data_IF_867550334545
#
_entry.id   IF_867550334545
#
_cell.length_a   1.000
_cell.length_b   1.000
_cell.length_c   1.000
_cell.angle_alpha   90.00
_cell.angle_beta   90.00
_cell.angle_gamma   90.00
#
_symmetry.space_group_name_H-M   'P 1'
#
loop_
_entity.id
_entity.type
_entity.pdbx_description
1 polymer ?
#
# COMPACT_ATOMS: atom_id res chain seq x y z
N UNK A 1 9.00 -44.78 28.50
CA UNK A 1 8.78 -43.05 28.81
C UNK A 1 9.18 -42.54 27.47
N UNK A 2 10.59 -42.67 27.34
CA UNK A 2 11.50 -42.59 26.22
C UNK A 2 10.67 -41.96 25.22
N UNK A 3 10.10 -43.15 24.29
CA UNK A 3 9.15 -43.04 23.07
C UNK A 3 8.01 -42.02 23.04
N UNK A 4 7.24 -42.13 24.52
CA UNK A 4 5.97 -41.09 24.18
C UNK A 4 6.22 -40.02 24.60
N UNK A 5 6.98 -39.54 24.84
CA UNK A 5 8.43 -38.01 24.90
C UNK A 5 8.04 -37.47 23.96
N UNK A 6 9.15 -38.41 23.24
CA UNK A 6 9.37 -38.16 21.81
C UNK A 6 8.09 -37.74 20.86
N UNK A 7 6.99 -38.52 20.76
CA UNK A 7 5.86 -38.30 19.89
C UNK A 7 5.08 -36.94 20.45
N UNK A 8 4.97 -36.64 21.76
CA UNK A 8 4.06 -35.32 22.16
C UNK A 8 5.12 -34.32 22.40
N UNK A 9 6.27 -34.55 21.89
CA UNK A 9 6.97 -33.20 21.24
C UNK A 9 6.68 -32.91 20.13
N UNK A 10 6.36 -33.97 19.30
CA UNK A 10 6.35 -33.98 17.82
C UNK A 10 4.90 -33.06 17.26
N UNK A 11 4.09 -33.84 18.69
CA UNK A 11 2.78 -33.27 18.13
C UNK A 11 2.18 -31.83 18.75
N UNK A 12 2.88 -31.54 19.58
CA UNK A 12 3.34 -30.19 20.19
C UNK A 12 3.88 -28.91 19.39
N UNK A 13 4.91 -29.39 18.44
CA UNK A 13 5.52 -28.71 17.44
C UNK A 13 4.78 -28.76 16.33
N UNK A 14 4.00 -29.56 15.79
CA UNK A 14 3.33 -29.72 14.65
C UNK A 14 2.16 -28.90 14.97
N UNK A 15 1.20 -28.90 15.94
CA UNK A 15 0.27 -28.03 16.59
C UNK A 15 0.53 -26.77 16.87
N UNK A 16 1.67 -26.31 17.05
CA UNK A 16 2.12 -24.77 17.38
C UNK A 16 2.57 -23.95 15.90
N UNK A 17 2.82 -24.96 15.34
CA UNK A 17 3.14 -24.38 13.42
C UNK A 17 2.01 -24.35 12.87
N UNK A 18 1.16 -25.11 13.08
CA UNK A 18 -0.33 -25.14 12.34
C UNK A 18 -1.13 -24.00 12.65
N UNK A 19 -1.17 -23.83 14.28
CA UNK A 19 -1.51 -22.49 14.24
C UNK A 19 -1.21 -21.61 13.91
N UNK A 20 -0.23 -21.03 14.36
CA UNK A 20 1.05 -20.22 13.60
C UNK A 20 0.70 -19.60 12.37
N UNK A 21 0.96 -20.84 11.60
CA UNK A 21 0.40 -20.62 10.13
C UNK A 21 -1.01 -20.19 9.47
N UNK A 22 -2.01 -20.79 10.33
CA UNK A 22 -3.37 -20.04 10.48
C UNK A 22 -3.29 -18.48 10.76
N UNK A 23 -2.50 -18.00 11.96
CA UNK A 23 -2.66 -16.78 12.61
C UNK A 23 -1.99 -16.05 11.13
N UNK A 24 -0.83 -16.45 10.85
CA UNK A 24 0.07 -15.73 9.64
C UNK A 24 -1.19 -15.07 8.71
N UNK A 25 -2.15 -16.24 8.50
CA UNK A 25 -2.59 -16.09 6.95
C UNK A 25 -3.93 -15.36 6.96
N UNK A 26 -4.27 -15.61 8.08
CA UNK A 26 -5.33 -14.56 8.54
C UNK A 26 -5.03 -13.23 8.87
N UNK A 27 -3.86 -13.02 9.66
CA UNK A 27 -3.04 -11.56 10.10
C UNK A 27 -2.89 -10.86 8.19
N UNK A 28 -2.73 -11.53 7.03
CA UNK A 28 -1.87 -11.42 5.78
C UNK A 28 -3.67 -10.71 5.13
N UNK A 29 -4.69 -11.75 5.54
CA UNK A 29 -5.83 -11.54 4.81
C UNK A 29 -6.93 -9.70 5.40
N UNK A 30 -6.29 -9.68 6.74
CA UNK A 30 -6.91 -8.75 7.29
C UNK A 30 -6.74 -7.10 6.63
N UNK A 31 -4.72 -7.36 6.94
CA UNK A 31 -3.71 -6.43 6.11
C UNK A 31 -4.15 -6.03 4.72
N UNK A 32 -4.45 -6.79 3.71
CA UNK A 32 -4.68 -6.75 2.00
C UNK A 32 -6.66 -6.42 2.63
N UNK A 33 -7.57 -6.24 3.45
CA UNK A 33 -8.96 -5.76 3.54
C UNK A 33 -8.52 -4.48 4.01
N UNK A 34 -7.91 -4.11 4.85
CA UNK A 34 -7.20 -2.82 5.79
C UNK A 34 -6.83 -1.89 4.29
N UNK A 35 -5.94 -2.62 3.50
CA UNK A 35 -5.27 -1.75 2.54
C UNK A 35 -6.24 -1.19 1.43
N UNK A 36 -7.35 -2.01 0.97
CA UNK A 36 -8.45 -1.92 0.20
C UNK A 36 -9.22 -0.48 0.70
N UNK A 37 -9.63 -0.86 2.04
CA UNK A 37 -10.42 -0.07 2.77
C UNK A 37 -9.85 1.46 2.47
N UNK A 38 -8.96 1.60 2.89
CA UNK A 38 -8.04 3.00 2.84
C UNK A 38 -8.06 3.27 1.38
N UNK A 39 -7.93 2.63 0.74
CA UNK A 39 -7.37 2.76 -0.96
C UNK A 39 -8.78 3.87 -1.44
N UNK A 40 -10.15 3.22 -0.92
CA UNK A 40 -11.71 3.25 -0.89
C UNK A 40 -11.84 4.97 -0.57
N UNK A 41 -11.76 4.77 0.48
CA UNK A 41 -11.86 5.86 1.71
C UNK A 41 -11.14 7.52 0.91
N UNK A 42 -9.60 6.80 0.60
CA UNK A 42 -8.86 8.53 -0.58
C UNK A 42 -9.65 8.77 -1.49
N UNK A 43 -9.76 8.08 -1.82
CA UNK A 43 -10.73 8.06 -3.65
C UNK A 43 -12.22 9.19 -2.97
N UNK A 44 -12.95 8.60 -2.01
CA UNK A 44 -14.18 9.34 -1.53
C UNK A 44 -13.16 10.66 -1.20
N UNK A 45 -11.99 11.20 -0.44
CA UNK A 45 -11.25 12.01 0.20
C UNK A 45 -11.13 12.88 -1.60
N UNK A 46 -10.41 12.32 -2.37
CA UNK A 46 -10.25 12.96 -3.77
C UNK A 46 -11.39 13.58 -4.06
N UNK A 47 -12.51 12.92 -4.22
CA UNK A 47 -13.74 13.21 -4.85
C UNK A 47 -14.74 14.53 -3.77
N UNK A 48 -14.20 14.32 -3.06
CA UNK A 48 -14.70 16.05 -1.54
C UNK A 48 -13.76 17.01 -2.24
N UNK A 49 -12.63 17.01 -3.10
CA UNK A 49 -12.29 17.92 -3.37
C UNK A 49 -12.69 19.06 -4.81
N UNK A 50 -13.78 18.27 -4.76
CA UNK A 50 -14.54 18.64 -6.14
C UNK A 50 -13.31 19.90 -7.38
N UNK A 51 -12.32 18.96 -7.79
CA UNK A 51 -11.18 19.69 -8.39
C UNK A 51 -12.13 19.29 -10.02
N UNK A 52 -11.71 20.07 -11.69
CA UNK A 52 -12.22 19.88 -12.13
C UNK A 52 -11.69 18.82 -13.16
N UNK A 53 -12.18 18.05 -13.99
CA UNK A 53 -11.48 16.89 -14.39
C UNK A 53 -10.54 17.32 -15.19
N UNK A 54 -8.95 16.98 -15.61
CA UNK A 54 -8.07 16.82 -16.33
C UNK A 54 -8.47 16.34 -17.92
N UNK A 55 -8.51 17.08 -18.72
CA UNK A 55 -7.91 16.38 -20.00
C UNK A 55 -6.81 15.18 -20.14
N UNK A 56 -5.84 15.71 -19.32
CA UNK A 56 -4.79 14.32 -19.93
C UNK A 56 -4.56 13.85 -18.63
N UNK A 57 -4.97 12.59 -18.55
CA UNK A 57 -4.56 11.39 -17.76
C UNK A 57 -3.01 10.70 -18.18
N UNK A 58 -2.10 11.02 -17.50
CA UNK A 58 -0.92 10.49 -17.07
C UNK A 58 -1.53 9.18 -16.71
N UNK A 59 -1.16 8.22 -17.40
CA UNK A 59 -1.34 6.81 -17.41
C UNK A 59 -1.10 5.93 -15.97
N UNK A 60 -1.67 5.58 -14.73
CA UNK A 60 -0.95 4.76 -13.90
C UNK A 60 0.14 4.28 -14.11
N UNK A 61 1.16 4.29 -13.26
CA UNK A 61 2.52 2.73 -13.41
C UNK A 61 1.62 1.60 -13.53
N UNK A 62 1.83 0.43 -13.64
CA UNK A 62 1.30 -1.00 -13.35
C UNK A 62 0.98 -1.33 -12.38
N UNK A 63 0.80 -2.21 -11.64
CA UNK A 63 0.20 -2.66 -10.47
C UNK A 63 0.81 -4.02 -10.65
N UNK A 64 1.74 -3.91 -10.04
CA UNK A 64 2.73 -5.48 -10.34
C UNK A 64 2.77 -6.46 -9.11
N UNK A 65 3.22 -5.85 -8.05
CA UNK A 65 3.33 -6.57 -6.85
C UNK A 65 3.58 -5.75 -5.37
N UNK A 66 3.69 -6.26 -4.33
CA UNK A 66 3.98 -5.54 -2.98
C UNK A 66 4.51 -4.38 -3.47
N UNK A 67 5.89 -5.17 -3.52
CA UNK A 67 7.62 -4.74 -3.96
C UNK A 67 7.49 -2.63 -5.01
N UNK A 68 6.77 -2.92 -5.68
CA UNK A 68 6.79 -2.01 -6.60
C UNK A 68 5.32 -1.02 -5.96
N UNK A 69 4.32 -1.59 -5.50
CA UNK A 69 3.42 -0.89 -4.55
C UNK A 69 3.47 0.11 -4.03
N UNK A 70 4.57 -0.45 -2.75
CA UNK A 70 5.62 0.32 -1.87
C UNK A 70 6.01 1.27 -2.31
N UNK A 71 6.69 1.32 -3.40
CA UNK A 71 8.08 2.32 -4.04
C UNK A 71 6.72 2.54 -5.01
N UNK A 72 5.86 3.25 -5.65
CA UNK A 72 4.90 4.38 -6.00
C UNK A 72 4.07 4.95 -5.62
N UNK A 73 3.66 4.21 -4.52
CA UNK A 73 2.93 5.07 -2.84
C UNK A 73 3.87 5.97 -2.46
N UNK A 74 5.06 5.55 -2.49
CA UNK A 74 6.41 6.45 -1.86
C UNK A 74 6.78 7.22 -2.33
N UNK A 75 6.57 7.31 -3.83
CA UNK A 75 6.97 8.06 -4.71
C UNK A 75 5.35 9.36 -4.90
N UNK A 76 4.38 9.36 -4.82
CA UNK A 76 2.99 9.70 -4.24
C UNK A 76 3.00 10.39 -3.11
N UNK A 77 3.56 9.68 -2.08
CA UNK A 77 3.61 10.45 -0.79
C UNK A 77 4.22 11.90 -0.66
N UNK A 78 5.81 11.57 -1.30
CA UNK A 78 6.70 12.72 -1.75
C UNK A 78 6.04 13.48 -2.64
N UNK A 79 5.72 13.34 -3.63
CA UNK A 79 4.50 14.04 -4.59
C UNK A 79 3.59 15.20 -3.79
N UNK A 80 2.71 14.49 -2.65
CA UNK A 80 1.60 15.28 -1.76
C UNK A 80 2.48 15.76 -0.63
N UNK A 81 3.06 15.66 0.09
CA UNK A 81 3.99 16.45 0.71
C UNK A 81 4.36 17.76 0.32
N UNK A 82 4.10 17.78 -0.93
CA UNK A 82 4.56 19.73 -1.67
C UNK A 82 3.29 20.20 -1.25
N UNK A 83 2.37 19.48 -1.29
CA UNK A 83 1.06 20.41 -0.74
C UNK A 83 0.48 20.44 -0.03
N UNK A 84 0.65 21.84 1.11
CA UNK A 84 -0.30 21.76 2.74
C UNK A 84 -1.39 21.43 2.31
N UNK A 85 -2.50 21.88 1.40
CA UNK A 85 -3.68 21.24 1.50
C UNK A 85 -4.79 19.92 1.28
N UNK A 86 -3.41 19.08 1.22
CA UNK A 86 -3.89 17.65 1.02
C UNK A 86 -3.09 16.80 2.10
N UNK A 87 -3.27 17.38 3.11
CA UNK A 87 -2.70 16.65 4.32
C UNK A 87 -3.38 15.33 4.57
N UNK A 88 -5.42 15.38 4.30
CA UNK A 88 -5.79 13.94 4.60
C UNK A 88 -5.65 12.96 3.85
N UNK A 89 -5.58 13.05 2.20
CA UNK A 89 -5.00 12.65 1.20
C UNK A 89 -3.55 12.20 1.23
N UNK A 90 -2.61 13.00 1.60
CA UNK A 90 -1.07 12.54 1.98
C UNK A 90 -0.91 11.63 3.38
N UNK A 91 -1.92 11.66 4.30
CA UNK A 91 -1.87 10.72 5.55
C UNK A 91 -2.46 9.76 5.24
N UNK A 92 -3.61 9.50 4.29
CA UNK A 92 -3.80 8.01 3.91
C UNK A 92 -2.53 7.41 3.02
N UNK A 93 -2.76 8.19 2.16
CA UNK A 93 -1.26 7.33 0.89
C UNK A 93 -0.18 7.02 1.75
N UNK A 94 0.52 8.03 2.77
CA UNK A 94 1.65 7.49 4.02
C UNK A 94 1.26 5.96 4.88
N UNK A 95 -0.08 6.38 5.18
CA UNK A 95 -0.68 4.39 5.72
C UNK A 95 -0.42 3.92 4.71
N UNK A 96 -0.85 3.63 3.69
CA UNK A 96 -1.18 2.85 2.54
C UNK A 96 0.09 2.14 2.28
N UNK A 97 0.80 3.34 1.79
CA UNK A 97 2.73 3.27 1.99
C UNK A 97 3.15 1.76 2.98
N UNK A 98 2.87 2.72 4.40
CA UNK A 98 3.34 1.95 5.32
C UNK A 98 3.11 0.29 5.66
N UNK A 99 1.41 -0.01 5.34
CA UNK A 99 0.90 -0.63 5.11
C UNK A 99 1.26 -2.09 4.45
N UNK A 100 1.35 -1.40 3.15
CA UNK A 100 1.76 -2.25 1.60
C UNK A 100 3.09 -2.96 2.33
N UNK A 101 4.10 -1.55 2.96
CA UNK A 101 5.90 -2.35 2.86
C UNK A 101 5.30 -2.93 4.37
N UNK A 102 4.96 -3.33 4.94
CA UNK A 102 4.71 -4.44 6.24
C UNK A 102 4.21 -5.90 5.90
N UNK A 103 3.55 -5.37 4.83
CA UNK A 103 3.07 -6.70 4.52
C UNK A 103 3.50 -7.21 3.45
N UNK A 104 4.17 -6.81 2.86
CA UNK A 104 5.99 -7.01 2.08
C UNK A 104 6.74 -7.72 2.73
N UNK A 105 7.03 -7.04 4.07
CA UNK A 105 8.07 -7.36 4.76
C UNK A 105 7.89 -8.78 5.73
N UNK A 106 6.06 -8.97 5.60
CA UNK A 106 5.48 -10.40 6.40
C UNK A 106 5.58 -11.37 5.82
N UNK A 107 5.87 -11.00 4.29
CA UNK A 107 5.55 -12.24 2.81
C UNK A 107 7.06 -12.47 2.77
N UNK A 108 7.83 -11.86 3.19
CA UNK A 108 9.30 -12.05 3.02
C UNK A 108 9.62 -11.86 1.51
N UNK A 109 9.04 -10.32 0.51
CA UNK A 109 9.48 -9.90 -0.62
C UNK A 109 10.35 -8.37 -1.00
N UNK A 110 11.17 -8.86 -1.95
CA UNK A 110 11.99 -7.74 -1.84
C UNK A 110 12.02 -6.23 -1.67
N UNK A 111 12.06 -5.44 -0.43
CA UNK A 111 11.54 -3.94 -0.91
C UNK A 111 12.24 -3.13 -1.49
N UNK A 112 12.35 -1.84 -2.62
CA UNK A 112 12.63 -1.60 -2.74
C UNK A 112 13.12 0.09 -1.53
N UNK A 113 14.29 0.64 -1.47
CA UNK A 113 14.66 1.81 -0.39
C UNK A 113 13.21 2.18 -0.66
N UNK A 114 13.04 3.52 -0.03
CA UNK A 114 12.09 4.49 0.13
C UNK A 114 12.54 5.72 -0.29
N UNK A 115 11.80 6.49 -1.40
CA UNK A 115 12.27 7.47 -2.51
C UNK A 115 12.66 8.58 -1.72
N UNK A 116 13.77 9.26 -2.04
CA UNK A 116 14.05 10.30 -0.85
C UNK A 116 13.48 11.48 -1.37
N UNK A 117 12.92 12.63 -0.40
CA UNK A 117 12.32 13.96 -0.66
C UNK A 117 13.28 14.43 -1.43
N UNK A 118 12.66 15.18 -2.59
CA UNK A 118 13.04 15.93 -3.42
C UNK A 118 12.29 17.11 -3.26
N UNK A 119 12.61 18.54 -2.92
CA UNK A 119 12.16 19.64 -2.89
C UNK A 119 12.15 20.12 -4.30
N UNK A 120 11.63 20.36 -5.48
CA UNK A 120 11.15 20.73 -6.54
C UNK A 120 10.40 21.94 -6.46
N UNK A 121 10.87 22.76 -6.72
CA UNK A 121 9.88 24.44 -6.55
C UNK A 121 9.44 24.14 -8.11
N UNK A 122 7.93 24.62 -8.10
CA UNK A 122 7.05 24.19 -9.17
C UNK A 122 6.79 25.86 -9.87
N UNK A 123 7.00 26.46 -10.69
CA UNK A 123 6.79 27.36 -11.25
C UNK A 123 4.87 27.38 -11.68
N UNK A 124 4.28 26.70 -11.57
CA UNK A 124 2.76 26.39 -11.77
C UNK A 124 2.35 25.50 -10.45
N UNK A 125 2.11 26.31 -9.15
CA UNK A 125 1.79 25.50 -8.51
C UNK A 125 -0.01 24.75 -7.99
N UNK A 126 -1.13 25.65 -8.75
CA UNK A 126 -2.21 24.95 -9.08
C UNK A 126 -2.60 23.82 -10.27
N UNK A 127 -1.58 24.05 -11.28
CA UNK A 127 -1.34 22.89 -12.36
C UNK A 127 -0.74 21.52 -11.70
N UNK A 128 0.23 21.80 -10.76
CA UNK A 128 0.97 20.40 -9.98
C UNK A 128 0.12 19.78 -8.73
N UNK A 129 -0.79 20.64 -8.14
CA UNK A 129 -1.65 20.23 -7.04
C UNK A 129 -2.58 19.34 -7.64
N UNK A 130 -3.33 19.93 -9.12
CA UNK A 130 -4.27 19.02 -9.87
C UNK A 130 -3.74 17.93 -10.55
N UNK A 131 -2.68 17.95 -10.93
CA UNK A 131 -1.77 16.68 -11.81
C UNK A 131 -1.54 15.73 -10.40
N UNK A 132 -0.90 15.88 -9.50
CA UNK A 132 -0.72 14.98 -7.91
C UNK A 132 -2.02 13.87 -8.22
N UNK A 133 -3.04 15.09 -7.81
CA UNK A 133 -4.36 14.28 -7.27
C UNK A 133 -4.84 13.43 -8.32
N UNK A 134 -4.86 13.70 -9.43
CA UNK A 134 -5.24 12.99 -10.53
C UNK A 134 -4.23 11.97 -10.61
N UNK A 135 -2.92 11.63 -10.27
CA UNK A 135 -1.88 10.72 -10.02
C UNK A 135 -2.19 9.58 -9.30
N UNK A 136 -2.72 9.81 -8.12
CA UNK A 136 -3.00 9.17 -6.66
C UNK A 136 -4.76 8.87 -6.97
N UNK A 137 -5.24 9.39 -7.74
CA UNK A 137 -6.84 8.65 -8.01
C UNK A 137 -6.29 7.64 -9.18
N UNK A 138 -6.07 7.84 -10.37
CA UNK A 138 -6.15 6.96 -10.75
C UNK A 138 -5.15 5.68 -10.56
N UNK A 139 -3.94 6.00 -9.70
CA UNK A 139 -3.25 4.75 -9.03
C UNK A 139 -4.46 4.29 -8.65
N UNK A 140 -4.86 4.54 -7.27
CA UNK A 140 -5.68 3.87 -6.70
C UNK A 140 -6.70 3.11 -7.32
N UNK A 141 -7.44 3.91 -8.15
CA UNK A 141 -8.43 3.04 -9.11
C UNK A 141 -7.72 2.05 -9.74
N UNK A 142 -6.23 1.92 -10.30
CA UNK A 142 -5.81 0.27 -10.56
C UNK A 142 -5.14 -0.25 -9.45
N UNK A 143 -4.95 0.07 -8.23
CA UNK A 143 -4.77 -0.79 -7.27
C UNK A 143 -6.38 -1.50 -7.01
N UNK A 144 -6.98 -1.11 -7.28
CA UNK A 144 -8.82 -1.77 -6.56
C UNK A 144 -8.77 -2.24 -7.90
N UNK A 145 -8.45 -2.52 -9.29
CA UNK A 145 -8.93 -3.22 -10.12
C UNK A 145 -8.23 -4.32 -9.70
N UNK A 146 -6.57 -4.31 -9.63
CA UNK A 146 -5.92 -5.00 -9.00
C UNK A 146 -5.28 -5.84 -8.32
N UNK A 147 -6.10 -5.62 -6.82
CA UNK A 147 -6.48 -5.97 -5.86
C UNK A 147 -5.55 -7.45 -4.99
N UNK A 148 -5.63 -8.13 -6.38
CA UNK A 148 -4.90 -9.30 -6.13
C UNK A 148 -3.62 -9.46 -6.04
N UNK A 149 -2.67 -8.62 -6.89
CA UNK A 149 -1.26 -8.38 -6.49
C UNK A 149 -1.09 -7.83 -5.38
N UNK A 150 -1.68 -7.45 -4.31
CA UNK A 150 -1.32 -7.47 -2.98
C UNK A 150 -0.97 -8.77 -2.15
N UNK A 151 -1.12 -10.08 -2.95
CA UNK A 151 -1.06 -11.31 -2.57
C UNK A 151 0.80 -11.88 -3.30
N UNK A 152 1.24 -11.08 -4.08
CA UNK A 152 2.57 -11.29 -4.87
C UNK A 152 3.49 -10.43 -4.06
N UNK A 153 4.88 -10.48 -4.40
CA UNK A 153 5.82 -9.58 -4.84
C UNK A 153 6.43 -9.32 -6.42
#
# INVERSE_FOLDING_TARGET
MRNILALLCVFLMAAHQSTSLLTKGESIRNTIHNIVNIAQITLVHIKKLKLLASPIGVPPPSILGLSNISHELGVLDIELQQHPFLIQIQADVSSLEGRVRSLAFSMECPLKPKPAVQMNESVFPESHLYMTVTKVQHYLEELLLNKGKLKLC
#
